data_IF_854642510255
#
_entry.id   IF_854642510255
#
_cell.length_a   1.000
_cell.length_b   1.000
_cell.length_c   1.000
_cell.angle_alpha   90.00
_cell.angle_beta   90.00
_cell.angle_gamma   90.00
#
_symmetry.space_group_name_H-M   'P 1'
#
loop_
_entity.id
_entity.type
_entity.pdbx_description
1 polymer ?
#
# COMPACT_ATOMS: atom_id res chain seq x y z
N UNK A 1 10.04 19.66 -10.72
CA UNK A 1 10.56 19.46 -9.59
C UNK A 1 11.75 18.68 -8.83
N UNK A 2 13.07 18.43 -10.40
CA UNK A 2 13.96 17.78 -10.27
C UNK A 2 14.94 17.56 -8.89
N UNK A 3 14.87 18.67 -8.06
CA UNK A 3 15.88 19.27 -7.00
C UNK A 3 14.95 18.47 -5.50
N UNK A 4 13.77 18.04 -5.40
CA UNK A 4 12.83 17.69 -4.39
C UNK A 4 13.25 16.45 -3.68
N UNK A 5 12.99 16.42 -2.83
CA UNK A 5 12.96 14.85 -2.16
C UNK A 5 12.00 14.28 -2.72
N UNK A 6 11.84 13.03 -3.15
CA UNK A 6 10.76 11.87 -2.87
C UNK A 6 9.88 11.71 -1.49
N UNK A 7 10.65 11.89 -0.38
CA UNK A 7 9.78 11.66 1.14
C UNK A 7 9.04 13.23 1.79
N UNK A 8 8.65 12.74 2.82
CA UNK A 8 7.88 13.79 3.42
C UNK A 8 6.82 14.33 2.73
N UNK A 9 6.43 13.95 1.72
CA UNK A 9 5.50 14.93 0.94
C UNK A 9 5.90 16.04 0.03
N UNK A 10 7.16 16.17 0.20
CA UNK A 10 7.66 17.31 -0.67
C UNK A 10 7.18 17.24 -2.09
N UNK A 11 7.74 15.91 -3.29
CA UNK A 11 7.35 15.56 -4.34
C UNK A 11 5.78 16.67 -4.72
N UNK A 12 4.86 15.83 -3.91
CA UNK A 12 3.62 16.39 -3.94
C UNK A 12 3.22 18.09 -4.18
N UNK A 13 3.52 18.44 -2.90
CA UNK A 13 3.56 19.82 -2.89
C UNK A 13 4.25 20.90 -4.00
N UNK A 14 5.28 20.10 -4.44
CA UNK A 14 5.66 20.62 -5.59
C UNK A 14 4.92 20.61 -7.02
N UNK A 15 4.85 19.22 -6.90
CA UNK A 15 3.48 19.10 -8.19
C UNK A 15 2.44 20.16 -8.30
N UNK A 16 1.41 20.37 -6.97
CA UNK A 16 0.49 21.23 -6.95
C UNK A 16 0.50 22.26 -6.94
N UNK A 17 1.72 23.11 -6.68
CA UNK A 17 2.27 24.07 -7.25
C UNK A 17 2.83 24.56 -8.87
N UNK A 18 3.16 23.26 -9.62
CA UNK A 18 3.31 23.27 -11.16
C UNK A 18 2.48 22.55 -11.83
N UNK A 19 1.27 22.23 -11.44
CA UNK A 19 -0.13 21.27 -11.93
C UNK A 19 -0.57 22.03 -13.32
N UNK A 20 -0.62 23.22 -13.50
CA UNK A 20 -0.82 23.88 -14.25
C UNK A 20 -0.03 24.04 -15.49
N UNK A 21 1.36 23.45 -15.29
CA UNK A 21 2.15 23.78 -16.14
C UNK A 21 2.65 22.27 -16.72
N UNK A 22 1.99 21.35 -16.11
CA UNK A 22 1.97 20.29 -17.32
C UNK A 22 0.67 19.95 -18.60
N UNK A 23 0.95 18.65 -18.87
CA UNK A 23 -0.45 18.39 -20.05
C UNK A 23 -1.56 17.74 -19.11
N UNK A 24 -2.52 17.83 -19.72
CA UNK A 24 -3.75 17.59 -18.87
C UNK A 24 -3.86 15.95 -18.94
N UNK A 25 -3.06 15.26 -19.94
CA UNK A 25 -2.66 13.73 -19.39
C UNK A 25 -2.18 13.67 -18.28
N UNK A 26 -0.76 14.06 -18.04
CA UNK A 26 -0.18 14.20 -17.11
C UNK A 26 -0.91 14.57 -15.32
N UNK A 27 -1.77 15.60 -15.66
CA UNK A 27 -2.66 16.22 -14.49
C UNK A 27 -3.53 14.78 -13.79
N UNK A 28 -4.23 14.07 -15.11
CA UNK A 28 -4.80 12.67 -14.96
C UNK A 28 -3.87 11.72 -14.13
N UNK A 29 -3.19 10.99 -15.06
CA UNK A 29 -2.16 10.36 -14.15
C UNK A 29 -1.69 10.49 -13.20
N UNK A 30 -1.30 12.03 -12.75
CA UNK A 30 -1.25 12.45 -11.59
C UNK A 30 -2.10 11.82 -10.46
N UNK A 31 -3.47 12.42 -10.33
CA UNK A 31 -4.61 12.15 -10.03
C UNK A 31 -5.11 10.45 -9.43
N UNK A 32 -4.62 10.45 -10.39
CA UNK A 32 -4.89 8.23 -10.81
C UNK A 32 -3.89 8.09 -9.68
N UNK A 33 -2.65 8.32 -9.77
CA UNK A 33 -1.42 8.12 -9.04
C UNK A 33 -1.65 8.20 -7.41
N UNK A 34 -1.86 9.34 -6.99
CA UNK A 34 -1.98 9.53 -5.90
C UNK A 34 -3.24 8.87 -5.24
N UNK A 35 -4.64 8.67 -5.95
CA UNK A 35 -5.97 8.02 -5.38
C UNK A 35 -5.17 6.63 -5.11
N UNK A 36 -4.27 6.18 -6.45
CA UNK A 36 -3.80 4.68 -5.96
C UNK A 36 -2.77 3.89 -4.67
N UNK A 37 -1.58 5.53 -4.22
CA UNK A 37 -1.02 5.58 -3.19
C UNK A 37 -2.31 5.51 -1.68
N UNK A 38 -3.24 6.30 -2.35
CA UNK A 38 -3.96 6.66 -0.68
C UNK A 38 -4.77 5.52 -0.73
N UNK A 39 -4.87 3.98 -1.63
CA UNK A 39 -5.85 2.84 -1.59
C UNK A 39 -4.79 2.04 -1.27
N UNK A 40 -3.34 1.86 -1.67
CA UNK A 40 -2.13 1.33 -1.09
C UNK A 40 -1.85 1.82 0.76
N UNK A 41 -1.79 2.45 0.51
CA UNK A 41 -1.61 2.70 2.20
C UNK A 41 -2.87 2.47 3.72
N UNK A 42 -4.07 3.09 2.82
CA UNK A 42 -5.12 2.27 3.64
C UNK A 42 -5.10 0.41 3.67
N UNK A 43 -4.67 0.25 2.51
CA UNK A 43 -5.05 -1.44 2.47
C UNK A 43 -3.76 -1.68 3.49
N UNK A 44 -2.14 -1.14 3.66
CA UNK A 44 -1.93 -1.76 4.69
C UNK A 44 -1.65 -1.69 5.95
N UNK A 45 -2.42 -0.58 5.88
CA UNK A 45 -3.17 -0.07 7.85
C UNK A 45 -3.85 -1.52 8.01
N UNK A 46 -4.76 -1.56 7.18
CA UNK A 46 -5.78 -2.58 7.35
C UNK A 46 -5.40 -4.28 7.32
N UNK A 47 -4.00 -4.24 6.79
CA UNK A 47 -3.76 -5.93 7.19
C UNK A 47 -3.48 -6.83 8.09
N UNK A 48 -2.88 -6.22 9.26
CA UNK A 48 -2.96 -6.79 10.38
C UNK A 48 -5.08 -7.40 11.00
N UNK A 49 -5.61 -6.44 10.79
CA UNK A 49 -7.47 -6.58 10.77
C UNK A 49 -8.04 -7.45 9.96
N UNK A 50 -7.38 -7.42 8.80
CA UNK A 50 -8.38 -8.08 8.23
C UNK A 50 -7.71 -9.47 8.03
N UNK A 51 -6.54 -9.58 7.90
CA UNK A 51 -5.90 -11.23 7.86
C UNK A 51 -5.58 -11.40 9.49
N UNK A 52 -6.35 -11.21 10.40
CA UNK A 52 -5.94 -11.74 11.94
C UNK A 52 -6.14 -12.88 12.01
N UNK A 53 -7.74 -13.52 11.43
CA UNK A 53 -7.90 -14.77 11.58
C UNK A 53 -6.84 -15.78 11.11
N UNK A 54 -6.78 -15.71 9.89
CA UNK A 54 -5.47 -15.92 8.99
C UNK A 54 -4.58 -16.12 9.25
N UNK A 55 -3.93 -15.26 10.11
CA UNK A 55 -2.73 -14.75 11.01
C UNK A 55 -2.77 -15.91 12.29
N UNK A 56 -3.66 -16.18 12.68
CA UNK A 56 -3.83 -17.08 13.78
C UNK A 56 -4.03 -18.48 13.60
N UNK A 57 -4.33 -18.72 12.71
CA UNK A 57 -4.74 -20.07 11.55
C UNK A 57 -3.47 -20.77 11.19
N UNK A 58 -2.77 -19.42 10.36
CA UNK A 58 -1.43 -20.20 9.26
C UNK A 58 -0.38 -19.57 9.83
N UNK A 59 -0.18 -18.96 11.00
CA UNK A 59 1.38 -18.51 11.41
C UNK A 59 1.13 -17.83 12.82
N UNK A 60 1.14 -19.56 13.59
CA UNK A 60 0.99 -19.43 15.02
C UNK A 60 2.61 -18.66 15.45
N UNK A 61 2.60 -17.96 16.35
CA UNK A 61 3.47 -17.62 17.24
C UNK A 61 4.61 -16.26 16.41
N UNK A 62 3.61 -15.50 15.54
CA UNK A 62 4.36 -14.88 14.81
C UNK A 62 3.85 -13.47 15.43
N UNK A 63 4.43 -12.67 15.37
CA UNK A 63 4.77 -11.15 16.59
C UNK A 63 4.04 -10.43 14.95
N UNK A 64 2.47 -9.41 15.49
CA UNK A 64 2.49 -8.15 14.88
C UNK A 64 3.59 -7.45 14.69
N UNK A 65 3.41 -6.56 13.20
CA UNK A 65 4.07 -5.37 13.08
C UNK A 65 5.98 -5.92 12.99
N UNK A 66 6.20 -6.95 13.12
CA UNK A 66 8.02 -7.36 12.97
C UNK A 66 8.40 -7.84 11.58
N UNK A 67 7.40 -7.92 10.49
CA UNK A 67 7.73 -8.48 9.38
C UNK A 67 7.29 -9.66 9.29
N UNK A 68 7.58 -10.54 10.48
CA UNK A 68 7.73 -12.29 10.31
C UNK A 68 6.08 -12.60 9.84
N UNK A 69 5.06 -11.92 10.34
CA UNK A 69 3.96 -11.91 9.92
C UNK A 69 3.51 -11.83 8.10
N UNK A 70 3.87 -10.77 8.17
CA UNK A 70 3.71 -10.65 6.72
C UNK A 70 4.32 -11.83 5.74
N UNK A 71 6.00 -11.76 5.92
CA UNK A 71 5.90 -13.00 5.51
C UNK A 71 5.00 -14.13 5.03
N UNK A 72 5.12 -14.68 6.54
CA UNK A 72 4.34 -15.75 6.46
C UNK A 72 3.26 -15.84 5.71
N UNK A 73 2.30 -14.72 5.53
CA UNK A 73 0.86 -14.47 5.07
C UNK A 73 1.04 -14.44 3.78
N UNK A 74 2.12 -14.18 3.23
CA UNK A 74 2.77 -14.14 1.76
C UNK A 74 2.84 -15.31 1.03
N UNK A 75 3.48 -16.04 1.87
CA UNK A 75 3.45 -17.32 1.41
C UNK A 75 2.50 -18.21 1.66
N UNK A 76 1.35 -18.06 2.24
CA UNK A 76 0.32 -18.20 3.07
C UNK A 76 -0.86 -17.79 1.96
N UNK A 77 -0.46 -17.21 0.29
CA UNK A 77 -1.73 -16.56 -0.32
C UNK A 77 -2.35 -17.39 -1.11
N UNK A 78 -1.90 -18.91 -0.91
CA UNK A 78 -2.94 -20.26 -1.49
C UNK A 78 -3.86 -20.27 -0.92
N UNK A 79 -3.72 -19.79 0.45
CA UNK A 79 -4.88 -20.82 1.56
C UNK A 79 -5.29 -19.56 2.99
N UNK A 80 -4.54 -18.40 2.89
CA UNK A 80 -5.65 -17.55 3.52
C UNK A 80 -6.89 -17.22 2.95
N UNK A 81 -7.39 -16.35 3.58
CA UNK A 81 -8.56 -16.25 3.27
C UNK A 81 -9.24 -14.87 1.89
N UNK A 82 -10.14 -14.72 0.96
CA UNK A 82 -10.53 -13.96 0.41
C UNK A 82 -10.16 -12.71 0.62
N UNK A 83 -10.91 -12.23 1.66
CA UNK A 83 -10.52 -10.94 1.97
C UNK A 83 -9.11 -10.53 2.34
N UNK A 84 -8.13 -11.39 3.47
CA UNK A 84 -6.92 -11.67 3.09
C UNK A 84 -6.01 -10.80 1.84
N UNK A 85 -6.20 -11.66 1.17
CA UNK A 85 -5.63 -11.55 -0.12
C UNK A 85 -6.37 -10.97 -0.97
N UNK A 86 -7.11 -10.51 -1.07
CA UNK A 86 -6.92 -9.09 -1.66
C UNK A 86 -6.42 -8.01 -1.23
N UNK A 87 -6.28 -7.84 0.62
CA UNK A 87 -5.77 -7.17 1.43
C UNK A 87 -4.07 -7.23 1.14
N UNK A 88 -3.70 -7.87 1.06
CA UNK A 88 -2.14 -8.30 0.34
C UNK A 88 -2.21 -7.64 -0.99
N UNK A 89 -2.85 -7.68 -1.94
CA UNK A 89 -2.86 -7.16 -3.09
C UNK A 89 -3.03 -5.83 -3.48
N UNK A 90 -4.04 -5.47 -2.71
CA UNK A 90 -4.09 -3.82 -2.58
C UNK A 90 -3.00 -3.14 -1.84
N UNK A 91 -2.43 -3.78 -0.86
CA UNK A 91 -1.60 -3.10 0.06
C UNK A 91 -0.03 -2.84 -0.86
N UNK A 92 0.15 -3.85 -1.95
CA UNK A 92 0.87 -3.97 -2.85
C UNK A 92 1.87 -4.71 -2.35
N UNK A 93 2.13 -6.08 -1.69
CA UNK A 93 3.33 -7.04 -1.65
C UNK A 93 3.09 -7.80 -2.11
N UNK A 94 2.69 -8.06 -3.34
CA UNK A 94 3.06 -8.88 -4.28
C UNK A 94 2.57 -8.35 -5.88
#
# INVERSE_FOLDING_TARGET
>A
CSTVNLGNGALVACMDKNITKVSAQCKADYAAAEASIAKRDAAQDSIIKVCNADAARLCPGMIPQDGNLLSCLLEATKVVSGACNQAITDAGYR
#
